data_IF_713629415950
#
_entry.id   IF_713629415950
#
_cell.length_a   1.000
_cell.length_b   1.000
_cell.length_c   1.000
_cell.angle_alpha   90.00
_cell.angle_beta   90.00
_cell.angle_gamma   90.00
#
_symmetry.space_group_name_H-M   'P 1'
#
loop_
_entity.id
_entity.type
_entity.pdbx_description
1 polymer ?
#
# COMPACT_ATOMS: atom_id res chain seq x y z
N UNK A 1 2.37 18.00 1.24
CA UNK A 1 2.00 16.86 0.88
C UNK A 1 3.76 15.91 1.35
N UNK A 2 3.97 15.44 2.47
CA UNK A 2 5.27 14.38 2.51
C UNK A 2 4.91 12.71 1.86
N UNK A 3 6.34 13.02 0.97
CA UNK A 3 6.67 11.57 0.21
C UNK A 3 7.52 10.75 0.87
N UNK A 4 6.65 9.48 1.23
CA UNK A 4 7.52 8.29 1.99
C UNK A 4 7.52 6.81 1.00
N UNK A 5 7.53 7.31 0.09
CA UNK A 5 7.86 6.06 -1.14
C UNK A 5 9.12 5.85 -1.23
N UNK A 6 9.59 4.17 -0.66
CA UNK A 6 10.63 3.80 -0.60
C UNK A 6 10.67 2.90 -1.45
N UNK A 7 11.34 2.47 -3.02
CA UNK A 7 11.45 1.13 -3.38
C UNK A 7 11.79 -0.15 -2.58
N UNK A 8 11.42 -1.00 -2.88
CA UNK A 8 11.62 -2.09 -1.81
C UNK A 8 10.66 -2.10 -0.17
N UNK A 9 9.45 -1.23 0.16
CA UNK A 9 9.69 -1.32 0.96
C UNK A 9 8.37 -2.27 1.46
N UNK A 10 7.73 -3.37 2.56
CA UNK A 10 7.34 -4.10 2.29
C UNK A 10 6.13 -3.47 3.97
N UNK A 11 4.82 -4.10 4.13
CA UNK A 11 4.35 -4.19 5.43
C UNK A 11 4.90 -3.83 6.69
N UNK A 12 5.63 -5.70 6.89
CA UNK A 12 6.34 -5.84 8.19
C UNK A 12 7.59 -6.58 8.08
N UNK A 13 7.98 -6.53 6.44
CA UNK A 13 8.98 -8.30 6.40
C UNK A 13 10.13 -7.11 6.37
N UNK A 14 11.03 -7.86 7.21
CA UNK A 14 12.55 -7.61 6.93
C UNK A 14 13.11 -7.67 5.33
N UNK A 15 13.91 -7.21 4.89
CA UNK A 15 14.84 -7.02 3.46
C UNK A 15 15.77 -7.54 4.17
N UNK A 16 16.59 -8.66 3.46
CA UNK A 16 17.97 -9.15 4.18
C UNK A 16 18.82 -8.63 3.45
N UNK A 17 19.08 -8.18 2.32
CA UNK A 17 19.96 -6.77 1.96
C UNK A 17 19.61 -5.55 1.83
N UNK A 18 18.30 -5.17 2.08
CA UNK A 18 18.23 -3.69 2.00
C UNK A 18 17.67 -3.28 3.33
N UNK A 19 18.45 -3.04 4.33
CA UNK A 19 17.71 -2.24 5.67
C UNK A 19 16.41 -1.32 5.66
N UNK A 20 16.32 -1.31 6.45
CA UNK A 20 14.53 -0.35 6.48
C UNK A 20 14.01 -0.18 5.52
N UNK A 21 13.66 -1.54 4.97
CA UNK A 21 12.26 -1.99 4.15
C UNK A 21 10.79 -2.53 5.12
N UNK A 22 10.87 -2.72 6.04
CA UNK A 22 10.37 -2.90 6.95
C UNK A 22 9.11 -1.71 7.63
N UNK A 23 8.12 -1.48 6.74
CA UNK A 23 6.69 -0.50 7.07
C UNK A 23 7.10 -0.25 8.51
N UNK A 24 6.32 -1.23 9.71
CA UNK A 24 6.42 -1.12 10.82
C UNK A 24 7.21 -0.83 11.67
N UNK A 25 8.86 -0.93 11.49
CA UNK A 25 9.54 -0.68 12.12
C UNK A 25 10.15 1.25 11.43
N UNK A 26 9.47 1.57 10.08
CA UNK A 26 9.88 3.23 9.79
C UNK A 26 8.72 4.22 10.58
N UNK A 27 7.47 3.46 10.41
CA UNK A 27 6.36 4.43 9.91
C UNK A 27 6.02 5.35 11.50
N UNK A 28 6.59 4.62 12.63
CA UNK A 28 6.40 5.48 13.92
C UNK A 28 7.63 6.78 13.63
N UNK A 29 8.84 6.99 13.39
CA UNK A 29 9.56 7.83 13.29
C UNK A 29 9.28 8.79 12.15
N UNK A 30 8.61 8.20 11.03
CA UNK A 30 7.54 8.83 9.85
C UNK A 30 6.93 9.73 10.47
N UNK A 31 5.91 9.34 11.22
CA UNK A 31 4.86 10.00 11.40
C UNK A 31 5.10 11.03 12.16
N UNK A 32 6.13 10.61 13.33
CA UNK A 32 6.77 12.04 14.53
C UNK A 32 7.85 12.84 13.71
N UNK A 33 7.91 12.86 12.49
CA UNK A 33 8.56 13.68 11.74
C UNK A 33 8.23 14.83 11.11
N UNK A 34 6.75 14.29 10.63
CA UNK A 34 5.66 14.64 9.80
C UNK A 34 4.56 15.57 10.24
N UNK A 35 4.85 15.63 11.53
CA UNK A 35 3.40 16.01 12.37
C UNK A 35 3.96 17.66 12.29
N UNK A 36 2.21 18.54 12.23
CA UNK A 36 1.20 18.00 12.13
C UNK A 36 0.73 17.14 10.77
N UNK A 37 -0.17 16.13 11.44
CA UNK A 37 -1.12 15.52 10.23
C UNK A 37 -2.10 15.28 9.95
N UNK A 38 -2.92 15.80 8.95
CA UNK A 38 -4.39 15.69 8.47
C UNK A 38 -4.61 14.63 8.28
N UNK A 39 -3.98 13.58 7.16
CA UNK A 39 -4.32 12.44 7.07
C UNK A 39 -3.11 11.65 6.21
N UNK A 40 -3.42 10.27 6.56
CA UNK A 40 -2.47 9.02 5.61
C UNK A 40 -2.84 8.69 4.77
N UNK A 41 -2.14 8.45 3.80
CA UNK A 41 -2.68 7.84 2.21
C UNK A 41 -1.69 6.55 2.46
N UNK A 42 -2.16 5.39 2.64
CA UNK A 42 -1.25 3.71 2.84
C UNK A 42 -1.77 3.13 2.04
N UNK A 43 -0.32 2.78 0.64
CA UNK A 43 -0.02 1.85 -0.25
C UNK A 43 0.84 0.95 -0.01
N UNK A 44 0.93 0.00 0.59
CA UNK A 44 2.04 -1.19 0.44
C UNK A 44 1.44 -2.43 0.31
N UNK A 45 2.05 -3.67 -0.04
CA UNK A 45 1.56 -4.75 -0.05
C UNK A 45 2.49 -5.22 -1.87
N UNK A 46 2.83 -4.91 -2.55
CA UNK A 46 3.79 -5.15 -3.83
C UNK A 46 5.21 -6.29 -3.24
N UNK A 47 5.51 -5.35 -2.61
CA UNK A 47 7.18 -5.81 -2.18
C UNK A 47 6.77 -7.14 -0.88
N UNK A 48 5.67 -7.35 -0.23
CA UNK A 48 5.77 -8.41 0.52
C UNK A 48 5.09 -9.43 -0.12
N UNK A 49 5.19 -9.31 -1.74
CA UNK A 49 4.55 -10.41 -3.10
C UNK A 49 5.40 -11.45 -3.25
N UNK A 50 6.79 -10.78 -2.64
CA UNK A 50 8.12 -11.67 -3.25
C UNK A 50 7.97 -13.04 -2.75
N UNK A 51 8.59 -14.00 -3.23
CA UNK A 51 8.86 -15.11 -3.23
C UNK A 51 9.66 -15.06 -1.58
N UNK A 52 10.68 -14.94 -1.52
CA UNK A 52 11.67 -14.37 -0.46
C UNK A 52 10.55 -14.90 1.20
N UNK A 53 9.46 -13.98 0.76
CA UNK A 53 8.54 -13.57 2.11
C UNK A 53 7.51 -14.97 2.31
N UNK A 54 7.13 -15.89 1.35
CA UNK A 54 6.44 -17.36 1.21
C UNK A 54 4.95 -16.72 1.69
N UNK A 55 4.83 -15.39 1.18
CA UNK A 55 3.25 -15.24 2.23
C UNK A 55 1.82 -15.07 1.73
N UNK A 56 0.73 -14.58 2.64
CA UNK A 56 -0.22 -14.71 1.59
C UNK A 56 -1.05 -13.41 1.53
N UNK A 57 -2.25 -12.88 0.63
CA UNK A 57 -3.18 -11.44 0.79
C UNK A 57 -3.45 -11.18 2.49
N UNK A 58 -3.64 -12.43 3.56
CA UNK A 58 -4.03 -11.94 4.51
C UNK A 58 -2.90 -11.82 5.37
N UNK A 59 -1.85 -12.55 5.24
CA UNK A 59 -0.69 -12.33 6.34
C UNK A 59 -0.06 -10.78 5.62
N UNK A 60 -0.25 -10.42 4.64
CA UNK A 60 0.14 -9.42 4.13
C UNK A 60 -0.71 -8.21 4.94
N UNK A 61 -2.25 -8.85 4.88
CA UNK A 61 -3.43 -7.62 5.72
C UNK A 61 -2.71 -7.49 7.45
N UNK A 62 -2.82 -8.74 7.94
CA UNK A 62 -1.97 -8.39 9.35
C UNK A 62 -0.94 -7.45 9.46
N UNK A 63 0.15 -6.94 8.31
CA UNK A 63 0.74 -5.98 8.26
C UNK A 63 0.15 -4.67 8.30
N UNK A 64 -0.97 -4.62 7.67
CA UNK A 64 -1.56 -3.64 7.40
C UNK A 64 -1.99 -3.17 8.48
N UNK A 65 -3.12 -4.21 9.48
CA UNK A 65 -3.77 -4.01 10.55
C UNK A 65 -2.39 -3.37 11.59
N UNK A 66 -1.33 -3.87 11.58
CA UNK A 66 -0.34 -3.36 12.48
C UNK A 66 0.05 -1.54 12.12
N UNK A 67 0.22 -1.31 10.59
CA UNK A 67 0.52 0.17 10.75
C UNK A 67 -1.20 1.13 11.03
N UNK A 68 -1.93 0.40 10.54
CA UNK A 68 -2.91 1.16 11.30
C UNK A 68 -3.35 1.42 12.67
N UNK A 69 -2.92 0.39 13.27
CA UNK A 69 -2.59 0.24 14.82
C UNK A 69 -1.53 1.40 15.14
N UNK A 70 -0.24 1.78 14.44
CA UNK A 70 0.33 2.26 14.64
C UNK A 70 0.27 4.10 14.48
N UNK A 71 -0.45 4.28 13.16
CA UNK A 71 -0.92 5.37 13.48
C UNK A 71 -1.94 5.95 14.38
N UNK A 72 -2.58 5.44 14.44
CA UNK A 72 -3.98 5.80 15.38
C UNK A 72 -3.38 5.68 17.00
N UNK A 73 -2.00 4.92 17.31
CA UNK A 73 -1.28 5.33 18.08
C UNK A 73 -0.59 6.48 18.94
N UNK A 74 -0.43 7.05 17.11
CA UNK A 74 0.34 8.44 17.02
C UNK A 74 -1.23 9.79 17.01
N UNK A 75 -2.21 9.30 16.43
CA UNK A 75 -3.44 10.25 16.60
C UNK A 75 -4.70 9.53 16.61
N UNK A 76 -5.60 9.22 17.50
CA UNK A 76 -6.35 8.24 17.34
C UNK A 76 -7.70 8.79 16.22
N UNK A 77 -7.50 9.77 16.04
CA UNK A 77 -8.86 10.37 14.99
C UNK A 77 -7.96 10.75 13.66
N UNK A 78 -6.84 10.50 13.30
CA UNK A 78 -6.08 10.78 12.19
C UNK A 78 -6.98 9.74 10.73
N UNK A 79 -7.49 10.73 10.30
CA UNK A 79 -8.11 9.67 8.99
C UNK A 79 -7.00 8.96 8.05
N UNK A 80 -7.46 7.84 7.49
CA UNK A 80 -6.49 7.01 6.97
C UNK A 80 -6.84 6.45 5.09
N UNK A 81 -6.67 7.09 4.64
CA UNK A 81 -6.90 6.31 3.00
C UNK A 81 -6.26 5.03 2.39
N UNK A 82 -6.82 4.34 3.22
CA UNK A 82 -6.11 3.01 2.71
C UNK A 82 -6.48 2.37 1.32
N UNK A 83 -4.83 1.92 0.37
CA UNK A 83 -4.86 1.85 -0.54
C UNK A 83 -4.56 0.12 -1.34
N UNK A 84 -4.71 -0.15 -1.86
CA UNK A 84 -4.59 -2.20 -2.19
C UNK A 84 -3.90 -1.72 -3.57
N UNK A 85 -2.42 -2.00 -3.47
CA UNK A 85 -1.88 -2.02 -4.51
C UNK A 85 -2.24 -2.22 -6.24
N UNK A 86 -1.86 -2.13 -7.38
CA UNK A 86 -1.97 -2.50 -8.43
C UNK A 86 -1.59 -4.29 -8.46
N UNK A 87 -2.11 -5.12 -9.45
CA UNK A 87 -1.90 -6.28 -9.36
C UNK A 87 -0.28 -6.33 -10.31
N UNK A 88 0.34 -7.52 -9.98
CA UNK A 88 1.37 -7.70 -10.60
C UNK A 88 0.70 -8.91 -11.97
N UNK A 89 1.53 -8.67 -13.03
CA UNK A 89 1.36 -8.89 -14.40
C UNK A 89 1.61 -10.51 -14.04
N UNK A 90 1.15 -11.00 -15.32
CA UNK A 90 1.24 -12.23 -15.64
C UNK A 90 3.15 -12.94 -16.05
N UNK A 91 3.75 -11.82 -16.06
CA UNK A 91 4.99 -11.97 -16.85
C UNK A 91 6.01 -11.47 -15.67
N UNK A 92 5.44 -10.89 -14.78
CA UNK A 92 6.35 -10.29 -13.92
C UNK A 92 8.19 -10.79 -14.02
N UNK A 93 7.82 -12.23 -13.61
CA UNK A 93 9.14 -13.51 -12.84
C UNK A 93 10.38 -13.16 -14.42
N UNK A 94 9.72 -12.69 -15.76
CA UNK A 94 10.52 -12.97 -16.64
C UNK A 94 11.66 -11.48 -16.47
N UNK A 95 11.37 -10.20 -15.41
CA UNK A 95 12.04 -9.26 -15.44
C UNK A 95 11.95 -9.09 -13.99
N UNK A 96 11.40 -9.46 -13.41
CA UNK A 96 11.97 -9.38 -11.48
C UNK A 96 12.10 -11.03 -11.16
N UNK A 97 13.30 -11.70 -10.88
CA UNK A 97 12.78 -12.71 -10.35
C UNK A 97 12.83 -12.78 -8.96
N UNK A 98 12.22 -12.09 -8.40
CA UNK A 98 12.08 -11.92 -6.89
C UNK A 98 10.64 -11.89 -6.38
N UNK A 99 9.87 -12.11 -7.64
CA UNK A 99 8.60 -12.87 -7.67
C UNK A 99 8.73 -13.77 -8.90
N UNK A 100 7.43 -14.16 -8.90
CA UNK A 100 6.56 -15.57 -9.27
C UNK A 100 5.17 -15.93 -9.96
N UNK A 101 4.44 -16.39 -10.49
CA UNK A 101 3.24 -16.93 -10.23
C UNK A 101 2.30 -17.08 -9.14
N UNK A 102 3.04 -17.30 -8.14
CA UNK A 102 2.58 -17.28 -6.45
C UNK A 102 2.28 -15.70 -6.54
N UNK A 103 3.27 -15.36 -6.41
CA UNK A 103 3.26 -13.48 -6.50
C UNK A 103 2.33 -12.94 -7.03
N UNK A 104 1.94 -13.22 -8.37
CA UNK A 104 0.79 -12.29 -9.11
C UNK A 104 -0.39 -13.05 -8.34
N UNK A 105 -0.88 -14.30 -7.94
CA UNK A 105 -2.10 -14.31 -7.20
C UNK A 105 -2.35 -13.62 -5.93
N UNK A 106 -0.90 -13.68 -4.91
CA UNK A 106 -1.24 -13.02 -3.90
C UNK A 106 -1.64 -11.45 -3.91
N UNK A 107 -0.57 -10.55 -5.18
CA UNK A 107 -1.58 -9.87 -5.51
C UNK A 107 -2.71 -9.34 -5.71
N UNK A 108 -2.93 -10.14 -6.52
CA UNK A 108 -4.65 -9.70 -6.78
C UNK A 108 -5.40 -10.15 -5.73
N UNK A 109 -5.01 -10.90 -4.47
CA UNK A 109 -6.12 -11.54 -3.20
C UNK A 109 -5.88 -10.36 -2.50
N UNK A 110 -5.34 -8.91 -2.38
CA UNK A 110 -4.80 -7.42 -1.64
C UNK A 110 -5.97 -7.11 -1.59
N UNK A 111 -6.64 -6.55 -2.88
CA UNK A 111 -7.98 -5.70 -2.55
C UNK A 111 -8.94 -6.33 -1.99
N UNK A 112 -9.24 -7.33 -1.83
CA UNK A 112 -10.29 -8.50 -1.22
C UNK A 112 -10.28 -8.17 0.19
N UNK A 113 -8.85 -8.48 0.80
CA UNK A 113 -8.14 -8.36 2.14
C UNK A 113 -8.68 -6.95 2.57
N UNK A 114 -8.05 -5.69 2.07
CA UNK A 114 -7.52 -4.65 1.89
C UNK A 114 -9.13 -3.71 2.31
N UNK A 115 -10.14 -4.22 1.28
CA UNK A 115 -11.45 -3.78 1.56
C UNK A 115 -12.09 -4.51 2.70
N UNK A 116 -11.46 -5.29 3.09
CA UNK A 116 -12.40 -5.96 4.26
C UNK A 116 -12.07 -4.96 5.58
N UNK A 117 -10.47 -4.96 5.55
CA UNK A 117 -9.97 -4.05 6.38
C UNK A 117 -10.33 -3.05 6.79
N UNK A 118 -10.69 -2.15 5.49
CA UNK A 118 -11.47 -0.58 5.61
C UNK A 118 -12.75 -0.83 6.26
N UNK A 119 -13.24 -1.62 5.55
CA UNK A 119 -14.82 -1.93 6.25
C UNK A 119 -14.41 -2.12 7.84
N UNK A 120 -14.13 -2.89 8.14
CA UNK A 120 -14.01 -3.33 10.04
C UNK A 120 -13.42 -2.09 10.39
N UNK A 121 -12.63 -0.95 10.12
CA UNK A 121 -11.83 -0.33 10.73
C UNK A 121 -12.61 0.97 10.09
N UNK A 122 -13.74 1.12 9.46
CA UNK A 122 -14.50 2.23 9.24
C UNK A 122 -13.36 3.54 8.25
N UNK A 123 -12.66 3.56 7.30
CA UNK A 123 -11.61 4.11 7.04
C UNK A 123 -12.23 4.40 5.21
N UNK A 124 -11.72 5.13 4.62
CA UNK A 124 -11.68 5.05 3.15
C UNK A 124 -10.93 3.86 2.49
N UNK A 125 -11.26 3.90 1.75
CA UNK A 125 -10.38 2.36 0.60
C UNK A 125 -10.72 2.72 -0.89
N UNK A 126 -9.36 2.31 -1.34
CA UNK A 126 -9.22 2.58 -3.33
C UNK A 126 -8.56 1.37 -3.75
N UNK A 127 -8.88 0.97 -4.34
CA UNK A 127 -8.46 -0.31 -5.11
C UNK A 127 -7.46 0.45 -6.72
N UNK A 128 -6.44 0.59 -6.75
CA UNK A 128 -5.56 0.88 -7.18
C UNK A 128 -5.90 0.09 -8.83
N UNK A 129 -5.46 -1.12 -8.17
CA UNK A 129 -5.78 -2.19 -9.68
C UNK A 129 -7.35 -2.09 -10.51
N UNK A 130 -8.25 -1.08 -10.16
CA UNK A 130 -9.48 -0.49 -10.46
C UNK A 130 -9.48 0.72 -11.72
N UNK A 131 -8.18 1.58 -11.74
CA UNK A 131 -8.11 2.31 -12.17
C UNK A 131 -6.80 2.07 -12.71
N UNK A 132 -5.41 1.38 -12.55
CA UNK A 132 -5.03 1.48 -12.88
C UNK A 132 -3.64 -0.37 -13.57
N UNK A 133 -3.38 -0.92 -14.41
CA UNK A 133 -2.73 -1.77 -14.32
C UNK A 133 -0.91 -1.75 -14.62
N UNK A 134 -0.13 -2.59 -14.49
CA UNK A 134 1.10 -3.06 -14.70
C UNK A 134 1.54 -2.77 -15.92
N UNK A 135 2.90 -1.74 -16.12
CA UNK A 135 3.11 -1.53 -17.46
C UNK A 135 3.70 -2.51 -18.26
N UNK A 136 3.86 -2.62 -19.18
CA UNK A 136 4.28 -3.85 -20.28
C UNK A 136 6.09 -4.02 -19.94
N UNK A 137 6.65 -2.81 -19.31
CA UNK A 137 8.16 -3.47 -19.29
C UNK A 137 8.36 -4.37 -18.27
N UNK A 138 7.86 -4.01 -17.57
CA UNK A 138 8.48 -4.51 -16.36
C UNK A 138 7.18 -5.79 -15.33
N UNK A 139 5.70 -5.66 -15.75
CA UNK A 139 4.88 -6.55 -15.25
C UNK A 139 4.75 -5.55 -13.91
N UNK A 140 5.07 -4.81 -13.36
CA UNK A 140 5.27 -4.37 -11.93
C UNK A 140 4.91 -2.86 -11.41
N UNK A 141 5.51 -2.15 -12.22
CA UNK A 141 4.98 -0.76 -12.26
C UNK A 141 3.80 0.13 -13.29
N UNK A 142 3.26 0.85 -12.99
CA UNK A 142 2.49 1.36 -13.60
C UNK A 142 2.90 2.30 -15.01
N UNK A 143 2.50 2.72 -15.50
CA UNK A 143 2.82 3.37 -16.89
C UNK A 143 2.54 5.01 -16.50
N UNK A 144 2.71 5.92 -16.93
CA UNK A 144 2.63 7.59 -16.98
C UNK A 144 1.05 7.67 -16.95
N UNK A 145 0.61 6.98 -17.79
CA UNK A 145 -1.33 7.23 -17.59
C UNK A 145 -1.94 6.77 -16.61
N UNK A 146 -1.03 5.80 -15.91
CA UNK A 146 -1.38 4.55 -14.93
C UNK A 146 -1.15 5.57 -13.63
N UNK A 147 0.03 6.04 -13.71
CA UNK A 147 0.00 6.85 -12.50
C UNK A 147 -0.79 8.20 -11.92
N UNK A 148 -1.40 8.79 -14.01
CA UNK A 148 -1.78 10.01 -13.77
C UNK A 148 -3.58 9.63 -13.21
N UNK A 149 -3.97 8.85 -13.79
CA UNK A 149 -5.48 8.06 -13.78
C UNK A 149 -5.39 7.88 -11.85
N UNK A 150 -4.22 7.07 -11.38
CA UNK A 150 -4.27 6.97 -9.69
C UNK A 150 -4.48 8.14 -8.95
N UNK A 151 -3.59 9.29 -9.44
CA UNK A 151 -3.63 10.02 -8.90
C UNK A 151 -4.74 11.24 -8.61
N UNK A 152 -5.72 11.41 -9.78
CA UNK A 152 -7.18 11.49 -9.95
C UNK A 152 -7.85 10.55 -8.96
N UNK A 153 -7.92 9.70 -9.01
CA UNK A 153 -8.39 8.91 -7.99
C UNK A 153 -8.28 9.38 -6.33
N UNK A 154 -7.09 9.04 -6.05
CA UNK A 154 -6.65 9.68 -4.80
C UNK A 154 -7.10 10.62 -4.58
N UNK A 155 -6.61 11.87 -5.77
CA UNK A 155 -6.98 13.08 -5.34
C UNK A 155 -8.39 13.69 -4.91
N UNK A 156 -9.51 12.90 -5.67
CA UNK A 156 -11.13 12.93 -5.27
C UNK A 156 -10.85 12.55 -4.00
N UNK A 157 -11.00 10.83 -3.45
CA UNK A 157 -10.91 10.47 -2.03
C UNK A 157 -10.26 11.07 -1.00
N UNK A 158 -9.33 11.86 -1.51
CA UNK A 158 -8.63 13.06 -0.12
C UNK A 158 -9.50 14.04 0.41
N UNK A 159 -9.82 14.42 -0.84
CA UNK A 159 -10.90 15.78 -1.11
C UNK A 159 -12.11 15.46 -0.02
N UNK A 160 -12.90 13.79 -0.33
CA UNK A 160 -14.07 13.50 0.03
C UNK A 160 -13.71 13.44 1.80
N UNK A 161 -12.62 12.94 1.84
CA UNK A 161 -12.42 12.62 3.63
C UNK A 161 -12.06 13.89 4.33
N UNK A 162 -11.61 15.12 3.06
CA UNK A 162 -10.82 16.28 4.40
C UNK A 162 -12.29 17.44 4.30
N UNK A 163 -12.97 17.07 3.43
CA UNK A 163 -14.58 17.59 3.33
C UNK A 163 -15.35 17.50 4.54
N UNK A 164 -15.04 16.19 4.84
CA UNK A 164 -16.56 14.99 5.60
C UNK A 164 -16.02 15.57 7.34
N UNK A 165 -14.58 16.43 7.22
CA UNK A 165 -14.15 17.01 8.32
C UNK A 165 -14.39 18.08 8.89
N UNK A 166 -15.15 18.68 7.90
CA UNK A 166 -15.32 20.61 7.97
C UNK A 166 -17.12 20.42 8.31
N UNK A 167 -17.21 19.52 8.44
CA UNK A 167 -19.54 19.49 8.55
C UNK A 167 -19.20 18.89 9.99
#
# INVERSE_FOLDING_TARGET
VAEEGLCGRTTMFADAYRPGRSGIDMLPAILETHRPLELVVLMLGTNDCKTAYETTPEKIGVGIERLLDQIWREREDLPVLLISPIHLGADVKKYDREFDRRSVEVSKGLKRVYEQIAKRRGIAFLAASDVALPGEKDQEHMTREGHAALAEAVFEKVREILLEKEE
#
